data_IF_333563220529
#
_entry.id   IF_333563220529
#
_cell.length_a   1.000
_cell.length_b   1.000
_cell.length_c   1.000
_cell.angle_alpha   90.00
_cell.angle_beta   90.00
_cell.angle_gamma   90.00
#
_symmetry.space_group_name_H-M   'P 1'
#
loop_
_entity.id
_entity.type
_entity.pdbx_description
1 polymer ?
#
# COMPACT_ATOMS: atom_id res chain seq x y z
N UNK A 1 -4.54 -25.45 -14.01
CA UNK A 1 -4.97 -24.86 -12.69
C UNK A 1 -6.38 -23.83 -12.91
N UNK A 2 -5.47 -23.44 -13.99
CA UNK A 2 -6.79 -22.03 -14.48
C UNK A 2 -7.99 -22.46 -14.81
N UNK A 3 -7.66 -23.50 -15.99
CA UNK A 3 -8.95 -23.95 -16.76
C UNK A 3 -10.01 -24.94 -15.61
N UNK A 4 -10.01 -25.46 -15.00
CA UNK A 4 -10.61 -26.37 -14.04
C UNK A 4 -11.02 -25.61 -13.11
N UNK A 5 -10.71 -24.21 -12.90
CA UNK A 5 -11.37 -22.97 -11.97
C UNK A 5 -12.88 -22.31 -12.96
N UNK A 6 -12.46 -22.15 -13.99
CA UNK A 6 -13.10 -21.27 -14.70
C UNK A 6 -14.74 -22.44 -15.16
N UNK A 7 -14.27 -23.45 -15.45
CA UNK A 7 -15.09 -24.81 -15.48
C UNK A 7 -15.87 -24.52 -13.99
N UNK A 8 -15.34 -25.44 -13.27
CA UNK A 8 -16.13 -24.91 -11.87
C UNK A 8 -16.83 -23.56 -11.47
N UNK A 9 -16.72 -22.25 -11.98
CA UNK A 9 -17.31 -21.17 -11.88
C UNK A 9 -18.85 -21.56 -12.95
N UNK A 10 -18.79 -21.93 -14.36
CA UNK A 10 -19.84 -22.29 -15.42
C UNK A 10 -20.56 -22.98 -14.44
N UNK A 11 -20.12 -23.98 -13.88
CA UNK A 11 -21.28 -25.04 -13.00
C UNK A 11 -21.91 -24.95 -11.93
N UNK A 12 -21.73 -23.48 -11.26
CA UNK A 12 -22.50 -22.90 -10.22
C UNK A 12 -21.86 -23.62 -8.78
N UNK A 13 -20.38 -24.49 -9.17
CA UNK A 13 -19.89 -25.00 -7.70
C UNK A 13 -19.06 -24.25 -7.24
N UNK A 14 -19.99 -22.67 -6.37
CA UNK A 14 -19.13 -22.07 -5.74
C UNK A 14 -18.58 -22.41 -4.31
N UNK A 15 -19.20 -23.69 -3.42
CA UNK A 15 -18.08 -24.24 -2.67
C UNK A 15 -17.03 -24.87 -2.81
N UNK A 16 -17.19 -25.49 -4.22
CA UNK A 16 -15.58 -26.20 -4.90
C UNK A 16 -14.66 -24.67 -4.99
N UNK A 17 -14.94 -23.96 -5.47
CA UNK A 17 -14.24 -22.37 -5.54
C UNK A 17 -13.64 -21.61 -4.93
N UNK A 18 -14.54 -21.74 -3.28
CA UNK A 18 -13.81 -21.08 -2.26
C UNK A 18 -13.00 -22.12 -1.56
N UNK A 19 -13.15 -23.28 -1.90
CA UNK A 19 -12.31 -24.39 -1.26
C UNK A 19 -10.94 -24.28 -2.14
N UNK A 20 -11.20 -24.06 -3.19
CA UNK A 20 -9.85 -24.19 -4.19
C UNK A 20 -8.63 -22.42 -3.46
N UNK A 21 -9.58 -21.45 -3.26
CA UNK A 21 -9.05 -20.20 -2.95
C UNK A 21 -8.57 -20.30 -1.49
N UNK A 22 -8.74 -21.54 -0.55
CA UNK A 22 -8.38 -21.64 0.61
C UNK A 22 -7.32 -22.26 0.20
N UNK A 23 -7.27 -23.28 -0.31
CA UNK A 23 -6.03 -24.71 -0.26
C UNK A 23 -5.35 -23.49 -1.43
N UNK A 24 -5.11 -22.70 -1.92
CA UNK A 24 -4.02 -21.85 -2.75
C UNK A 24 -3.49 -20.57 -1.55
N UNK A 25 -4.12 -20.55 -0.45
CA UNK A 25 -3.74 -19.82 0.38
C UNK A 25 -2.64 -20.03 1.34
N UNK A 26 -2.35 -21.60 0.93
CA UNK A 26 -1.18 -22.09 1.86
C UNK A 26 -1.05 -21.31 3.60
N UNK A 27 -1.15 -22.33 4.26
CA UNK A 27 -0.86 -21.92 5.42
C UNK A 27 0.23 -21.68 5.53
N UNK A 28 0.64 -20.44 5.76
CA UNK A 28 2.13 -19.39 6.16
C UNK A 28 2.43 -19.98 7.53
N UNK A 29 2.68 -20.50 7.99
CA UNK A 29 3.51 -20.59 9.31
C UNK A 29 4.70 -19.34 9.14
N UNK A 30 4.50 -18.86 10.11
CA UNK A 30 5.29 -17.73 10.24
C UNK A 30 6.30 -18.28 11.26
N UNK A 31 7.77 -18.47 10.72
CA UNK A 31 8.31 -19.01 11.95
C UNK A 31 8.57 -17.79 13.10
N UNK A 32 8.01 -18.40 14.22
CA UNK A 32 8.04 -17.75 15.79
C UNK A 32 9.46 -17.16 16.12
N UNK A 33 10.10 -16.58 15.54
CA UNK A 33 11.26 -16.10 16.55
C UNK A 33 10.77 -15.00 17.71
N UNK A 34 12.00 -15.29 18.75
CA UNK A 34 12.30 -14.41 19.89
C UNK A 34 11.98 -13.06 19.40
N UNK A 35 11.21 -11.89 20.56
CA UNK A 35 11.21 -10.47 20.24
C UNK A 35 11.56 -10.39 21.99
N UNK A 36 12.25 -8.92 21.90
CA UNK A 36 12.98 -8.26 22.94
C UNK A 36 11.58 -7.62 23.27
N UNK A 37 11.52 -7.41 24.58
CA UNK A 37 10.39 -6.09 25.62
C UNK A 37 11.68 -4.79 25.55
N UNK A 38 10.67 -4.09 26.04
CA UNK A 38 11.20 -2.25 26.24
C UNK A 38 12.15 -2.27 27.35
N UNK A 39 12.82 -3.73 28.08
CA UNK A 39 13.61 -3.60 28.77
C UNK A 39 14.81 -4.82 28.48
N UNK A 40 14.83 -4.63 26.79
CA UNK A 40 15.82 -6.10 26.30
C UNK A 40 15.71 -7.64 26.76
N UNK A 41 14.49 -7.86 27.46
CA UNK A 41 14.51 -9.05 27.77
C UNK A 41 13.69 -10.11 26.41
N UNK A 42 14.01 -11.08 26.36
CA UNK A 42 13.30 -12.21 24.89
C UNK A 42 12.30 -12.56 25.78
N UNK A 43 11.22 -12.08 25.04
CA UNK A 43 9.56 -12.77 24.67
C UNK A 43 9.53 -14.10 24.10
N UNK A 44 9.21 -15.10 24.54
CA UNK A 44 8.88 -16.36 24.25
C UNK A 44 7.42 -16.96 23.86
N UNK A 45 6.46 -16.14 24.87
CA UNK A 45 5.20 -16.20 24.70
C UNK A 45 4.37 -15.89 23.21
N UNK A 46 3.96 -16.32 22.39
CA UNK A 46 3.01 -15.69 21.35
C UNK A 46 1.89 -14.39 21.97
N UNK A 47 1.59 -15.22 22.58
CA UNK A 47 0.71 -13.90 23.24
C UNK A 47 1.22 -12.45 23.74
N UNK A 48 2.31 -12.70 24.32
CA UNK A 48 2.99 -11.11 24.12
C UNK A 48 3.90 -10.91 23.36
N UNK A 49 4.48 -11.40 22.30
CA UNK A 49 5.00 -11.22 21.02
C UNK A 49 3.98 -10.72 20.25
N UNK A 50 2.52 -11.08 20.30
CA UNK A 50 1.54 -10.62 19.12
C UNK A 50 1.18 -8.78 19.74
N UNK A 51 0.95 -8.78 21.30
CA UNK A 51 0.83 -7.57 21.81
C UNK A 51 2.12 -6.53 21.93
N UNK A 52 2.98 -6.91 21.58
CA UNK A 52 4.51 -6.19 21.51
C UNK A 52 4.62 -5.56 19.96
N UNK A 53 4.24 -6.74 19.12
CA UNK A 53 4.35 -6.40 17.79
C UNK A 53 3.18 -5.14 17.55
N UNK A 54 1.49 -5.19 18.38
CA UNK A 54 0.61 -4.68 18.11
C UNK A 54 0.77 -2.93 18.65
N UNK A 55 1.44 -3.21 19.80
CA UNK A 55 2.17 -1.96 20.38
C UNK A 55 2.97 -0.97 19.55
N UNK A 56 3.84 -1.43 19.09
CA UNK A 56 5.02 -1.13 17.84
C UNK A 56 4.66 -0.62 17.13
N UNK A 57 3.16 -1.39 16.46
CA UNK A 57 2.46 -0.77 14.98
C UNK A 57 1.65 0.44 15.55
N UNK A 58 0.72 0.32 16.93
CA UNK A 58 0.08 1.73 17.64
C UNK A 58 1.08 2.84 17.50
N UNK A 59 2.74 3.00 17.80
CA UNK A 59 2.76 3.95 17.64
C UNK A 59 3.12 4.98 15.93
N UNK A 60 3.12 3.56 14.88
CA UNK A 60 2.83 4.32 13.84
C UNK A 60 1.70 5.24 13.39
N UNK A 61 0.64 4.89 14.58
CA UNK A 61 -0.71 5.69 14.15
C UNK A 61 -1.09 6.65 14.49
N UNK A 62 -0.08 7.11 15.75
CA UNK A 62 0.48 8.42 16.71
C UNK A 62 0.50 10.09 15.87
N UNK A 63 1.35 9.17 14.13
CA UNK A 63 1.87 10.45 13.59
C UNK A 63 0.56 10.92 12.71
N UNK A 64 -1.12 10.57 12.71
CA UNK A 64 -1.42 11.15 11.48
C UNK A 64 -2.38 12.20 11.61
N UNK A 65 -1.89 12.95 10.69
CA UNK A 65 -2.99 14.35 10.25
C UNK A 65 -4.34 13.71 10.68
N UNK A 66 -5.03 14.80 11.42
CA UNK A 66 -6.66 15.19 11.53
C UNK A 66 -7.30 15.34 10.35
N UNK A 67 -7.57 14.70 9.33
CA UNK A 67 -8.12 15.07 8.40
C UNK A 67 -9.86 16.16 8.70
N UNK A 68 -10.25 15.91 9.97
CA UNK A 68 -10.95 17.05 10.37
C UNK A 68 -11.54 18.68 10.11
N UNK A 69 -9.29 19.19 10.56
CA UNK A 69 -9.25 20.35 10.54
C UNK A 69 -8.46 21.20 9.31
N UNK A 70 -9.84 20.94 8.34
CA UNK A 70 -9.91 21.68 6.74
C UNK A 70 -11.06 22.30 6.89
N UNK A 71 -11.32 23.72 7.39
CA UNK A 71 -12.24 24.72 7.08
C UNK A 71 -12.01 25.22 5.34
N UNK A 72 -11.52 24.81 4.30
CA UNK A 72 -11.27 24.75 3.29
C UNK A 72 -12.78 24.31 2.45
N UNK A 73 -13.27 24.74 2.03
CA UNK A 73 -14.25 24.97 0.72
C UNK A 73 -14.15 24.37 -0.51
N UNK A 74 -13.40 22.72 -0.56
CA UNK A 74 -12.28 22.28 -1.72
C UNK A 74 -14.13 22.55 -2.63
N UNK A 75 -14.11 23.43 -3.27
CA UNK A 75 -15.45 23.51 -4.41
C UNK A 75 -14.41 22.49 -5.64
N UNK A 76 -15.31 21.14 -5.59
CA UNK A 76 -14.68 19.98 -5.91
C UNK A 76 -15.25 20.53 -7.89
N UNK A 77 -14.06 20.77 -8.51
CA UNK A 77 -13.73 21.35 -9.77
C UNK A 77 -13.66 19.93 -10.62
N UNK A 78 -13.42 18.77 -10.19
CA UNK A 78 -13.21 17.47 -10.81
C UNK A 78 -14.13 16.92 -11.31
N UNK A 79 -14.28 16.20 -12.21
CA UNK A 79 -15.20 15.16 -13.16
C UNK A 79 -15.42 14.14 -12.38
N UNK A 80 -16.72 13.22 -11.84
CA UNK A 80 -17.14 12.49 -11.85
C UNK A 80 -15.82 10.98 -12.12
N UNK A 81 -15.80 10.28 -11.41
CA UNK A 81 -15.46 9.02 -11.46
C UNK A 81 -15.70 8.05 -12.68
N UNK A 82 -14.98 7.87 -13.57
CA UNK A 82 -15.50 7.38 -14.62
C UNK A 82 -15.27 6.10 -14.84
N UNK A 83 -16.26 5.05 -15.54
CA UNK A 83 -16.26 3.40 -15.55
C UNK A 83 -14.66 3.14 -16.19
N UNK A 84 -14.01 3.97 -16.78
CA UNK A 84 -12.89 3.70 -17.87
C UNK A 84 -11.94 3.81 -16.76
N UNK A 85 -11.36 4.91 -15.69
CA UNK A 85 -10.81 5.19 -14.97
C UNK A 85 -11.02 3.52 -14.19
N UNK A 86 -11.46 3.41 -13.77
CA UNK A 86 -11.93 1.91 -12.15
C UNK A 86 -11.24 0.91 -13.20
N UNK A 87 -11.89 0.74 -14.43
CA UNK A 87 -11.66 -0.40 -15.22
C UNK A 87 -10.13 -0.73 -15.18
N UNK A 88 -9.40 0.89 -15.41
CA UNK A 88 -7.96 0.86 -15.68
C UNK A 88 -7.15 0.49 -14.09
N UNK A 89 -7.91 0.77 -13.29
CA UNK A 89 -7.47 1.02 -11.81
C UNK A 89 -7.58 -0.16 -11.05
N UNK A 90 -8.39 -1.22 -11.97
CA UNK A 90 -8.87 -2.24 -11.03
C UNK A 90 -7.66 -3.33 -12.36
N UNK A 91 -7.28 -2.98 -13.41
CA UNK A 91 -6.64 -3.79 -14.47
C UNK A 91 -4.93 -3.91 -13.88
N UNK A 92 -4.53 -2.51 -13.07
CA UNK A 92 -3.75 -2.42 -11.91
C UNK A 92 -2.82 -3.57 -11.30
N UNK A 93 -4.44 -3.82 -10.75
CA UNK A 93 -4.67 -4.83 -9.46
C UNK A 93 -3.24 -5.89 -9.88
N UNK A 94 -2.09 -6.38 -8.57
CA UNK A 94 -1.30 -7.67 -9.12
C UNK A 94 -2.21 -8.93 -8.39
N UNK A 95 -2.21 -9.72 -8.97
CA UNK A 95 -2.23 -10.95 -8.44
C UNK A 95 -1.54 -11.59 -7.45
N UNK A 96 -2.07 -12.91 -6.49
CA UNK A 96 -0.95 -13.23 -5.53
C UNK A 96 -1.19 -12.60 -4.49
N UNK A 97 -1.53 -11.05 -4.08
CA UNK A 97 -1.18 -10.17 -2.57
C UNK A 97 -1.82 -10.19 -2.09
N UNK A 98 -1.66 -10.23 -0.67
CA UNK A 98 -2.04 -10.69 0.68
C UNK A 98 -3.65 -9.25 0.17
N UNK A 99 -4.50 -10.42 0.84
CA UNK A 99 -6.18 -9.16 1.05
C UNK A 99 -6.21 -8.65 2.47
N UNK A 100 -6.97 -7.20 2.21
CA UNK A 100 -6.71 -6.11 3.39
C UNK A 100 -7.73 -7.02 4.87
N UNK A 101 -8.04 -6.15 5.27
CA UNK A 101 -9.59 -6.65 6.52
C UNK A 101 -10.66 -6.93 5.56
N UNK A 102 -10.97 -7.06 4.55
CA UNK A 102 -12.05 -7.45 4.08
C UNK A 102 -11.84 -8.81 3.62
N UNK A 103 -10.60 -9.66 3.35
CA UNK A 103 -10.46 -10.88 2.98
C UNK A 103 -10.68 -11.03 1.83
N UNK A 104 -10.76 -10.15 0.70
CA UNK A 104 -10.91 -10.45 -0.65
C UNK A 104 -9.81 -10.14 -1.48
N UNK A 105 -10.11 -11.25 -2.39
CA UNK A 105 -8.61 -11.40 -2.77
C UNK A 105 -8.80 -10.84 -4.31
N UNK A 106 -7.35 -10.14 -4.53
CA UNK A 106 -7.22 -9.48 -6.53
C UNK A 106 -7.85 -10.32 -7.19
N UNK A 107 -7.71 -11.72 -7.47
CA UNK A 107 -8.49 -12.40 -8.17
C UNK A 107 -9.98 -12.50 -7.96
N UNK A 108 -10.55 -12.55 -7.18
CA UNK A 108 -12.13 -12.34 -7.39
C UNK A 108 -12.20 -11.24 -8.17
N UNK A 109 -11.81 -10.44 -7.95
CA UNK A 109 -11.77 -9.34 -9.33
C UNK A 109 -11.61 -9.19 -10.40
N UNK A 110 -10.80 -10.18 -10.78
CA UNK A 110 -10.18 -10.39 -12.00
C UNK A 110 -11.44 -11.62 -12.54
N UNK A 111 -11.83 -12.70 -11.94
CA UNK A 111 -13.12 -13.37 -12.35
C UNK A 111 -14.57 -12.60 -13.00
N UNK A 112 -14.45 -11.21 -11.84
CA UNK A 112 -16.33 -10.78 -11.96
C UNK A 112 -16.08 -10.09 -13.14
N UNK A 113 -15.08 -9.49 -13.55
CA UNK A 113 -14.88 -8.82 -14.85
C UNK A 113 -15.43 -7.23 -14.85
N UNK A 114 -16.06 -7.05 -15.50
CA UNK A 114 -17.11 -6.06 -15.97
C UNK A 114 -18.57 -6.17 -14.66
N UNK A 115 -18.82 -7.37 -14.39
CA UNK A 115 -19.36 -6.88 -13.20
C UNK A 115 -18.78 -6.74 -12.14
N UNK A 116 -17.57 -6.64 -11.74
CA UNK A 116 -16.37 -5.79 -10.57
C UNK A 116 -16.67 -4.79 -10.96
N UNK A 117 -16.44 -4.06 -11.99
CA UNK A 117 -16.15 -2.72 -12.49
C UNK A 117 -17.35 -1.98 -12.20
N UNK A 118 -18.58 -2.80 -12.79
CA UNK A 118 -20.14 -1.40 -12.60
C UNK A 118 -20.65 -1.47 -10.67
N UNK A 119 -19.85 -2.25 -10.01
CA UNK A 119 -19.92 -1.94 -8.28
C UNK A 119 -18.82 -1.45 -7.99
N UNK A 120 -17.90 -2.00 -8.26
CA UNK A 120 -16.81 -1.03 -7.94
C UNK A 120 -17.21 0.68 -8.23
N UNK A 121 -17.56 0.95 -9.61
CA UNK A 121 -17.76 2.19 -10.52
C UNK A 121 -18.86 2.99 -9.02
N UNK A 122 -20.00 2.26 -9.26
CA UNK A 122 -20.97 2.69 -8.02
C UNK A 122 -20.47 3.18 -6.79
N UNK A 123 -19.77 2.51 -6.21
CA UNK A 123 -18.87 2.72 -4.55
C UNK A 123 -18.39 3.90 -5.13
N UNK A 124 -17.45 4.03 -5.83
CA UNK A 124 -16.13 5.43 -5.90
C UNK A 124 -17.18 6.23 -6.42
N UNK A 125 -17.77 6.36 -7.41
CA UNK A 125 -18.81 7.33 -7.47
C UNK A 125 -19.97 8.19 -6.21
N UNK A 126 -20.08 6.96 -4.77
CA UNK A 126 -21.18 7.24 -4.22
C UNK A 126 -20.00 7.65 -2.97
N UNK A 127 -18.38 7.33 -3.36
CA UNK A 127 -17.83 7.48 -2.47
C UNK A 127 -17.24 9.41 -2.59
N UNK A 128 -16.85 9.65 -4.41
CA UNK A 128 -16.63 11.31 -4.14
C UNK A 128 -17.77 11.57 -4.37
N UNK A 129 -19.16 11.84 -4.71
CA UNK A 129 -20.14 12.50 -4.17
C UNK A 129 -20.46 12.90 -2.54
N UNK A 130 -20.27 12.16 -1.90
CA UNK A 130 -20.64 12.41 -0.41
C UNK A 130 -19.46 12.73 0.36
N UNK A 131 -17.93 12.32 -0.55
CA UNK A 131 -16.59 12.55 0.05
C UNK A 131 -16.58 11.75 1.59
N UNK A 132 -17.20 10.54 1.97
CA UNK A 132 -16.81 9.56 2.85
C UNK A 132 -16.50 8.51 2.63
N UNK A 133 -15.25 8.23 3.24
CA UNK A 133 -14.61 7.06 3.17
C UNK A 133 -15.59 6.04 3.87
N UNK A 134 -16.02 4.58 3.43
CA UNK A 134 -16.56 3.53 3.79
C UNK A 134 -15.31 3.30 5.41
N UNK A 135 -16.18 2.58 6.30
CA UNK A 135 -15.38 2.48 7.48
C UNK A 135 -14.21 1.43 7.39
N UNK A 136 -14.66 0.11 7.01
CA UNK A 136 -13.52 -0.73 6.50
C UNK A 136 -12.36 -0.46 5.66
N UNK A 137 -12.59 0.93 4.79
CA UNK A 137 -11.78 1.42 3.76
C UNK A 137 -10.88 2.14 4.81
N UNK A 138 -11.15 2.52 5.85
CA UNK A 138 -9.97 3.40 7.13
C UNK A 138 -9.39 2.44 7.55
N UNK A 139 -9.61 1.12 7.53
CA UNK A 139 -8.70 0.17 8.56
C UNK A 139 -7.67 -0.37 7.50
N UNK A 140 -6.66 -0.42 7.88
CA UNK A 140 -5.67 -1.55 7.80
C UNK A 140 -4.91 -2.51 8.38
N UNK A 141 -4.32 -3.40 8.33
CA UNK A 141 -4.01 -4.58 9.08
C UNK A 141 -2.18 -4.05 8.68
N UNK A 142 -1.82 -4.15 9.72
CA UNK A 142 -0.22 -4.08 9.88
C UNK A 142 0.44 -5.09 10.02
N UNK A 143 1.64 -5.64 9.04
CA UNK A 143 2.20 -6.68 9.44
C UNK A 143 3.79 -6.45 9.83
N UNK A 144 3.90 -6.80 10.35
CA UNK A 144 5.65 -6.54 10.97
C UNK A 144 6.60 -7.52 9.94
N UNK A 145 7.11 -7.10 8.66
CA UNK A 145 8.25 -7.89 8.37
C UNK A 145 9.55 -7.42 9.27
N UNK A 146 10.46 -8.46 9.03
CA UNK A 146 11.62 -8.85 9.46
C UNK A 146 12.38 -7.87 8.21
N UNK A 147 13.25 -7.40 8.72
CA UNK A 147 14.31 -6.34 8.31
C UNK A 147 15.84 -6.92 7.80
N UNK A 148 15.99 -7.93 8.77
CA UNK A 148 17.47 -8.92 8.80
C UNK A 148 16.77 -10.62 9.60
N UNK A 149 17.38 -11.24 8.92
CA UNK A 149 17.40 -12.51 9.37
C UNK A 149 17.65 -12.12 11.31
N UNK A 150 17.12 -13.18 12.26
CA UNK A 150 17.12 -13.01 13.35
C UNK A 150 16.62 -12.04 14.10
N UNK A 151 15.84 -11.06 13.80
CA UNK A 151 15.68 -9.95 13.75
C UNK A 151 14.44 -10.10 15.96
N UNK A 152 15.36 -9.18 16.37
CA UNK A 152 15.03 -9.59 18.11
C UNK A 152 14.37 -8.45 18.52
N UNK A 153 14.96 -7.30 17.54
CA UNK A 153 14.36 -5.84 18.58
C UNK A 153 13.10 -5.44 17.38
N UNK A 154 12.06 -4.31 17.50
CA UNK A 154 10.91 -3.86 16.97
C UNK A 154 11.73 -3.11 15.53
N UNK A 155 12.86 -2.50 15.99
CA UNK A 155 13.19 -1.41 15.02
C UNK A 155 14.10 -2.19 13.73
N UNK A 156 14.22 -3.78 14.35
CA UNK A 156 14.50 -4.64 13.06
C UNK A 156 13.39 -4.92 12.17
N UNK A 157 11.64 -4.26 12.07
CA UNK A 157 11.17 -4.75 11.43
C UNK A 157 10.60 -3.50 10.76
N UNK A 158 10.10 -3.31 9.53
CA UNK A 158 9.11 -2.77 8.81
C UNK A 158 7.94 -3.59 8.84
N UNK A 159 6.73 -2.22 9.03
CA UNK A 159 5.62 -3.03 8.99
C UNK A 159 4.93 -2.37 7.52
N UNK A 160 3.85 -3.28 6.68
CA UNK A 160 3.18 -2.90 5.80
C UNK A 160 1.90 -3.07 5.98
N UNK A 161 1.62 -1.70 5.60
CA UNK A 161 -0.32 -1.68 5.87
C UNK A 161 -0.86 -2.62 4.71
N UNK A 162 -1.82 -3.13 4.82
CA UNK A 162 -2.90 -4.09 4.18
C UNK A 162 -3.68 -3.32 4.13
N UNK A 163 -4.17 -2.68 3.10
CA UNK A 163 -5.56 -2.26 2.63
C UNK A 163 -6.18 -3.12 1.75
N UNK A 164 -7.54 -2.95 1.68
CA UNK A 164 -8.67 -3.64 0.81
C UNK A 164 -8.20 -3.51 -0.99
N UNK A 165 -8.19 -4.01 -1.62
CA UNK A 165 -7.94 -4.35 -3.07
C UNK A 165 -8.89 -2.98 -3.67
N UNK A 166 -10.74 -2.75 -3.08
CA UNK A 166 -11.20 -2.42 -3.53
C UNK A 166 -11.05 -0.53 -3.26
N UNK A 167 -10.60 -0.37 -1.91
CA UNK A 167 -9.98 0.83 -1.70
C UNK A 167 -9.00 1.00 -2.44
N UNK A 168 -7.47 0.50 -2.63
CA UNK A 168 -6.55 0.24 -3.39
C UNK A 168 -6.88 1.03 -4.69
N UNK A 169 -8.06 0.66 -5.61
CA UNK A 169 -8.67 0.69 -6.60
C UNK A 169 -8.87 2.15 -6.83
N UNK A 170 -9.92 2.56 -5.69
CA UNK A 170 -10.07 4.26 -5.63
C UNK A 170 -8.42 5.19 -5.55
N UNK A 171 -7.59 4.76 -4.93
CA UNK A 171 -6.51 5.23 -4.40
C UNK A 171 -5.72 5.28 -5.59
N UNK A 172 -5.80 4.47 -6.52
CA UNK A 172 -5.10 4.62 -7.92
C UNK A 172 -5.58 5.12 -8.72
N UNK A 173 -6.99 5.52 -8.65
CA UNK A 173 -7.65 6.57 -9.43
C UNK A 173 -7.40 8.38 -8.63
N UNK A 174 -7.48 8.29 -7.63
CA UNK A 174 -6.84 9.74 -7.07
C UNK A 174 -5.20 9.90 -7.36
N UNK A 175 -4.51 9.03 -7.51
CA UNK A 175 -3.07 9.20 -7.63
C UNK A 175 -3.13 9.45 -8.91
N UNK A 176 -3.74 9.04 -9.30
CA UNK A 176 -3.28 9.06 -11.37
C UNK A 176 -4.02 11.00 -11.38
N UNK A 177 -5.12 11.28 -10.82
CA UNK A 177 -5.68 11.91 -10.97
C UNK A 177 -4.51 13.59 -10.50
N UNK A 178 -4.19 13.46 -9.10
CA UNK A 178 -3.08 14.29 -8.62
C UNK A 178 -2.08 14.15 -9.30
N UNK A 179 -1.34 13.38 -9.66
CA UNK A 179 0.15 13.24 -10.62
C UNK A 179 0.01 14.24 -11.45
N UNK A 180 -1.08 14.73 -12.28
CA UNK A 180 -0.99 15.47 -13.31
C UNK A 180 -0.54 16.75 -12.54
N UNK A 181 -1.07 17.34 -11.18
CA UNK A 181 -1.16 18.55 -10.32
C UNK A 181 0.06 18.44 -9.74
N UNK A 182 0.93 17.32 -9.06
CA UNK A 182 1.67 17.08 -8.07
C UNK A 182 3.18 17.47 -9.32
N UNK A 183 3.19 16.94 -10.90
CA UNK A 183 4.15 17.20 -11.43
C UNK A 183 4.58 18.55 -11.52
N UNK A 184 4.09 19.30 -11.87
CA UNK A 184 3.38 20.61 -11.93
C UNK A 184 4.47 21.28 -10.61
N UNK A 185 3.81 21.16 -9.85
CA UNK A 185 4.13 21.74 -8.40
C UNK A 185 5.51 21.53 -7.85
N UNK A 186 5.95 20.54 -8.10
CA UNK A 186 7.14 19.47 -7.43
C UNK A 186 8.74 20.24 -8.19
N UNK A 187 9.21 20.99 -7.25
CA UNK A 187 10.12 21.17 -7.97
C UNK A 187 11.76 20.39 -8.02
N UNK A 188 12.34 21.25 -9.30
CA UNK A 188 13.05 20.01 -10.09
C UNK A 188 14.11 19.41 -9.60
N UNK A 189 14.32 20.00 -8.37
CA UNK A 189 15.63 19.56 -7.02
C UNK A 189 14.72 18.23 -6.79
N UNK A 190 13.79 17.86 -6.31
CA UNK A 190 13.07 16.85 -5.98
C UNK A 190 13.48 15.75 -6.62
N UNK A 191 13.55 14.51 -6.47
CA UNK A 191 14.10 13.57 -6.88
C UNK A 191 13.41 12.16 -6.40
N UNK A 192 13.01 12.25 -5.07
CA UNK A 192 11.91 11.60 -4.40
C UNK A 192 10.68 10.80 -4.89
N UNK A 193 9.96 10.33 -4.81
CA UNK A 193 8.78 9.77 -5.84
C UNK A 193 8.60 10.72 -7.45
N UNK A 194 9.32 10.88 -7.77
CA UNK A 194 9.08 11.22 -8.98
C UNK A 194 9.53 10.72 -10.23
N UNK A 195 8.50 10.47 -11.34
CA UNK A 195 8.29 9.38 -12.71
C UNK A 195 9.78 9.86 -13.19
N UNK A 196 10.62 8.88 -13.72
CA UNK A 196 11.92 9.36 -14.12
C UNK A 196 12.89 9.94 -13.80
N UNK A 197 13.05 9.65 -11.92
CA UNK A 197 14.33 10.25 -11.07
C UNK A 197 14.31 8.82 -10.59
N UNK A 198 15.36 8.43 -10.40
CA UNK A 198 16.40 7.03 -10.28
C UNK A 198 17.50 7.43 -9.12
N UNK A 199 17.93 6.42 -8.45
CA UNK A 199 18.16 6.85 -7.08
C UNK A 199 19.96 6.85 -7.83
N UNK A 200 19.68 6.14 -9.00
CA UNK A 200 21.15 6.48 -9.71
C UNK A 200 21.72 7.41 -10.38
N UNK A 201 20.30 8.30 -10.83
CA UNK A 201 20.85 9.74 -11.08
C UNK A 201 21.50 10.87 -10.38
N UNK A 202 20.72 10.28 -8.87
CA UNK A 202 20.87 11.10 -7.75
C UNK A 202 22.76 10.60 -7.76
N UNK A 203 22.96 9.70 -7.18
CA UNK A 203 24.12 9.47 -7.07
C UNK A 203 25.22 10.19 -7.58
N UNK A 204 24.93 9.63 -8.69
CA UNK A 204 25.58 10.30 -10.06
C UNK A 204 25.58 11.77 -10.08
N UNK A 205 24.57 12.73 -10.13
CA UNK A 205 24.97 13.85 -9.53
C UNK A 205 25.30 14.31 -8.60
N UNK A 206 25.64 13.31 -7.36
CA UNK A 206 26.58 14.01 -5.91
C UNK A 206 27.83 13.79 -6.21
N UNK A 207 28.02 12.46 -6.79
CA UNK A 207 29.96 12.41 -6.86
C UNK A 207 29.86 13.13 -8.28
N UNK A 208 29.62 13.79 -9.17
CA UNK A 208 29.59 14.90 -10.13
C UNK A 208 30.15 16.37 -9.14
N UNK A 209 29.46 16.64 -8.03
CA UNK A 209 29.09 17.81 -7.25
C UNK A 209 30.68 17.56 -6.49
N UNK A 210 30.74 16.84 -6.02
CA UNK A 210 31.71 16.53 -5.46
C UNK A 210 33.07 16.50 -6.12
N UNK A 211 33.05 16.15 -7.43
CA UNK A 211 34.42 16.10 -7.80
C UNK A 211 34.43 17.24 -8.64
N UNK A 212 33.51 18.11 -8.91
CA UNK A 212 33.97 19.93 -9.62
C UNK A 212 34.03 20.69 -7.92
N UNK A 213 33.77 20.47 -6.82
CA UNK A 213 34.18 21.16 -5.53
C UNK A 213 35.65 21.19 -5.41
N UNK A 214 35.72 19.65 -5.74
CA UNK A 214 37.29 19.03 -5.15
C UNK A 214 38.22 19.77 -6.82
N UNK A 215 38.04 20.05 -7.92
CA UNK A 215 39.06 20.75 -9.19
C UNK A 215 38.63 22.20 -8.41
N UNK A 216 37.51 23.19 -7.83
CA UNK A 216 37.51 24.06 -7.74
C UNK A 216 38.42 25.00 -6.10
N UNK A 217 38.54 23.72 -5.35
CA UNK A 217 38.59 23.52 -4.25
C UNK A 217 37.99 24.42 -2.99
N UNK A 218 36.59 24.43 -3.48
CA UNK A 218 35.63 25.05 -2.78
C UNK A 218 35.12 23.77 -1.92
N UNK A 219 34.59 24.37 -0.73
CA UNK A 219 34.08 23.54 0.17
C UNK A 219 32.22 23.31 0.25
N UNK A 220 31.83 22.70 -0.52
CA UNK A 220 30.61 22.07 -0.44
C UNK A 220 29.72 21.01 0.79
N UNK A 221 28.77 21.81 1.42
CA UNK A 221 28.12 20.73 2.00
C UNK A 221 26.79 20.54 1.26
N UNK A 222 26.46 19.51 1.23
CA UNK A 222 25.23 18.70 0.53
C UNK A 222 24.39 17.69 2.01
N UNK A 223 22.99 17.98 1.96
CA UNK A 223 21.93 17.67 2.76
C UNK A 223 21.44 16.89 2.00
N UNK A 224 21.42 14.98 2.35
CA UNK A 224 20.30 14.94 1.82
C UNK A 224 19.48 13.86 2.62
N UNK A 225 18.05 13.94 2.44
CA UNK A 225 17.04 14.08 2.91
C UNK A 225 16.63 12.54 2.08
N UNK A 226 16.76 11.09 2.43
CA UNK A 226 15.93 9.77 2.21
C UNK A 226 14.42 9.85 2.59
#
# INVERSE_FOLDING_TARGET
MQKKTEENNRMGKTRDLFKKIRDTKGTFHAKMGTIKDRNSKDITEAEEMKKRKQEYTELYKKGHYDPDNHDGVVTCLEPDIMECEVKWALGSLTMNKASGVDGIPAELFHILKDNAVKVLHSVCQQIWKIQQWPQDWKRSVFIPIQKKDNAKECSEYCTIALISHASRVMLKILQARLQQYVSQELPNVQAGFRKGRGTRDQIANICWIIKKARELKKITCASLTM
#
